data_IF_877020248575
#
_entry.id   IF_877020248575
#
_cell.length_a   1.000
_cell.length_b   1.000
_cell.length_c   1.000
_cell.angle_alpha   90.00
_cell.angle_beta   90.00
_cell.angle_gamma   90.00
#
_symmetry.space_group_name_H-M   'P 1'
#
loop_
_entity.id
_entity.type
_entity.pdbx_description
1 polymer ?
#
# COMPACT_ATOMS: atom_id res chain seq x y z
N UNK A 1 -46.04 -34.98 8.26
CA UNK A 1 -45.76 -33.42 6.77
C UNK A 1 -45.09 -32.58 8.32
N UNK A 2 -44.03 -32.32 6.98
CA UNK A 2 -42.97 -31.13 7.58
C UNK A 2 -43.52 -29.60 6.95
N UNK A 3 -43.64 -28.65 7.67
CA UNK A 3 -44.02 -27.68 7.26
C UNK A 3 -42.00 -26.88 6.80
N UNK A 4 -42.15 -26.90 6.04
CA UNK A 4 -41.53 -25.62 4.91
C UNK A 4 -41.32 -24.09 6.06
N UNK A 5 -40.21 -23.99 5.98
CA UNK A 5 -39.77 -22.16 6.49
C UNK A 5 -38.51 -22.14 6.03
N UNK A 6 -38.55 -21.55 4.76
CA UNK A 6 -37.62 -20.59 4.12
C UNK A 6 -37.66 -19.36 4.95
N UNK A 7 -36.67 -18.76 5.83
CA UNK A 7 -36.26 -17.42 5.91
C UNK A 7 -35.00 -17.76 6.32
N UNK A 8 -33.77 -16.99 6.54
CA UNK A 8 -33.37 -15.75 5.74
C UNK A 8 -32.50 -15.26 5.21
N UNK A 9 -32.64 -14.97 3.60
CA UNK A 9 -31.12 -14.34 3.29
C UNK A 9 -30.87 -13.12 4.03
N UNK A 10 -29.70 -12.41 3.48
CA UNK A 10 -29.05 -11.06 4.23
C UNK A 10 -28.39 -11.57 5.71
N UNK A 11 -27.04 -12.17 5.70
CA UNK A 11 -26.02 -10.85 5.66
C UNK A 11 -25.24 -11.57 4.73
N UNK A 12 -24.74 -11.58 3.42
CA UNK A 12 -23.82 -11.63 2.67
C UNK A 12 -23.55 -10.01 2.42
N UNK A 13 -24.20 -9.08 3.24
CA UNK A 13 -23.63 -7.60 2.63
C UNK A 13 -23.11 -6.95 3.61
N UNK A 14 -21.48 -7.56 3.61
CA UNK A 14 -20.13 -7.01 3.87
C UNK A 14 -19.38 -6.81 2.57
N UNK A 15 -19.91 -6.58 1.10
CA UNK A 15 -19.66 -5.97 0.33
C UNK A 15 -19.30 -4.67 0.86
N UNK A 16 -18.53 -4.04 1.13
CA UNK A 16 -17.55 -2.76 1.09
C UNK A 16 -18.06 -1.59 0.49
N UNK A 17 -18.70 -1.14 1.99
CA UNK A 17 -18.45 0.45 1.61
C UNK A 17 -17.61 0.71 2.34
N UNK A 18 -16.02 0.30 2.31
CA UNK A 18 -15.25 1.26 1.74
C UNK A 18 -15.32 2.47 1.26
N UNK A 19 -15.35 3.72 2.02
CA UNK A 19 -15.57 5.25 1.71
C UNK A 19 -14.67 5.23 0.33
N UNK A 20 -15.37 5.91 -0.75
CA UNK A 20 -14.03 6.59 -2.14
C UNK A 20 -12.94 6.44 -1.60
N UNK A 21 -12.77 7.32 -0.62
CA UNK A 21 -11.32 7.88 0.14
C UNK A 21 -10.37 6.68 0.50
N UNK A 22 -10.51 5.72 1.30
CA UNK A 22 -10.38 4.44 1.89
C UNK A 22 -9.71 3.88 0.31
N UNK A 23 -10.78 3.52 -0.34
CA UNK A 23 -10.49 2.87 -1.96
C UNK A 23 -9.07 3.14 -2.27
N UNK A 24 -9.32 4.66 -2.46
CA UNK A 24 -8.03 5.55 -3.23
C UNK A 24 -6.74 5.33 -2.67
N UNK A 25 -7.06 5.30 -1.28
CA UNK A 25 -5.68 4.87 -0.38
C UNK A 25 -5.30 3.54 -0.40
N UNK A 26 -6.31 2.56 -1.21
CA UNK A 26 -5.88 1.41 -1.08
C UNK A 26 -5.22 1.00 -1.96
N UNK A 27 -5.75 1.29 -3.43
CA UNK A 27 -4.97 1.65 -4.58
C UNK A 27 -3.62 2.01 -4.40
N UNK A 28 -3.30 3.61 -4.22
CA UNK A 28 -2.53 4.37 -3.88
C UNK A 28 -1.47 3.64 -3.08
N UNK A 29 -1.67 2.55 -1.71
CA UNK A 29 -0.59 1.95 -1.05
C UNK A 29 0.26 0.82 -2.04
N UNK A 30 -0.88 -0.17 -2.37
CA UNK A 30 -0.28 -0.90 -3.62
C UNK A 30 0.15 -0.51 -4.63
N UNK A 31 0.24 0.59 -5.23
CA UNK A 31 1.14 0.78 -6.37
C UNK A 31 2.60 1.19 -5.70
N UNK A 32 2.70 1.87 -4.19
CA UNK A 32 3.57 2.38 -3.71
C UNK A 32 4.35 0.97 -3.55
N UNK A 33 3.67 -0.27 -2.82
CA UNK A 33 4.32 -1.16 -2.70
C UNK A 33 4.93 -2.11 -3.85
N UNK A 34 3.93 -1.97 -5.01
CA UNK A 34 4.75 -2.43 -6.32
C UNK A 34 6.58 -1.73 -6.44
N UNK A 35 5.87 -0.30 -6.02
CA UNK A 35 7.34 0.45 -6.77
C UNK A 35 8.48 0.53 -5.03
N UNK A 36 7.91 -0.02 -4.59
CA UNK A 36 9.26 -0.82 -3.36
C UNK A 36 9.77 -2.47 -3.60
N UNK A 37 9.13 -3.00 -3.71
CA UNK A 37 9.60 -4.07 -4.24
C UNK A 37 10.23 -4.85 -5.49
N UNK A 38 9.87 -3.50 -6.46
CA UNK A 38 10.59 -3.53 -7.61
C UNK A 38 11.98 -2.70 -7.40
N UNK A 39 12.30 -1.26 -6.54
CA UNK A 39 13.00 -1.07 -6.41
C UNK A 39 14.16 -2.21 -5.43
N UNK A 40 13.70 -3.00 -4.48
CA UNK A 40 14.41 -3.88 -3.48
C UNK A 40 15.19 -4.79 -4.34
N UNK A 41 14.04 -5.17 -5.59
CA UNK A 41 14.66 -6.43 -6.39
C UNK A 41 16.05 -5.80 -6.83
N UNK A 42 15.59 -4.40 -7.78
CA UNK A 42 16.99 -3.78 -8.59
C UNK A 42 18.22 -3.62 -7.11
N UNK A 43 17.88 -3.44 -6.29
CA UNK A 43 18.54 -3.06 -5.13
C UNK A 43 19.77 -4.39 -4.93
N UNK A 44 19.23 -5.53 -4.59
CA UNK A 44 19.56 -7.08 -4.60
C UNK A 44 20.16 -7.56 -5.73
N UNK A 45 20.12 -7.40 -7.38
CA UNK A 45 20.55 -7.33 -8.29
C UNK A 45 21.52 -6.58 -8.43
N UNK A 46 21.99 -5.22 -8.20
CA UNK A 46 22.49 -4.34 -8.31
C UNK A 46 24.03 -4.65 -6.99
N UNK A 47 23.56 -5.18 -6.20
CA UNK A 47 24.82 -5.31 -4.68
C UNK A 47 25.02 -7.19 -5.00
N UNK A 48 24.08 -7.43 -5.57
CA UNK A 48 25.09 -8.95 -6.30
C UNK A 48 25.73 -8.86 -8.10
N UNK A 49 26.20 -7.20 -8.18
CA UNK A 49 26.66 -7.05 -9.50
C UNK A 49 26.25 -7.86 -11.07
N UNK A 50 24.89 -8.25 -10.54
CA UNK A 50 23.95 -8.60 -11.87
C UNK A 50 23.59 -7.48 -12.66
N UNK A 51 23.49 -6.38 -12.45
CA UNK A 51 23.02 -5.23 -13.12
C UNK A 51 23.92 -3.86 -12.68
N UNK A 52 24.78 -3.14 -13.26
CA UNK A 52 25.19 -2.17 -13.18
C UNK A 52 24.45 -1.12 -12.95
N UNK A 53 25.03 0.01 -12.00
CA UNK A 53 24.82 1.19 -11.53
C UNK A 53 25.07 2.27 -12.57
N UNK A 54 23.42 2.35 -13.33
CA UNK A 54 22.89 3.56 -14.23
C UNK A 54 23.24 4.70 -13.63
N UNK A 55 24.37 5.31 -13.21
CA UNK A 55 24.89 6.92 -13.19
C UNK A 55 24.48 7.01 -11.50
N UNK A 56 23.61 5.99 -11.17
CA UNK A 56 22.93 6.51 -9.56
C UNK A 56 23.81 5.04 -8.54
N UNK A 57 24.16 6.06 -7.37
CA UNK A 57 25.36 5.57 -6.09
C UNK A 57 23.60 4.05 -5.62
N UNK A 58 24.85 3.13 -5.46
CA UNK A 58 24.07 1.88 -4.44
C UNK A 58 23.34 2.81 -3.00
N UNK A 59 23.65 3.39 -2.42
CA UNK A 59 23.42 4.84 -1.69
C UNK A 59 22.09 5.25 -1.52
N UNK A 60 22.05 5.82 -2.91
CA UNK A 60 21.10 6.66 -3.96
C UNK A 60 19.84 5.79 -3.89
N UNK A 61 19.87 4.55 -4.25
CA UNK A 61 18.96 3.51 -4.42
C UNK A 61 18.42 3.39 -2.95
N UNK A 62 19.21 3.05 -2.03
CA UNK A 62 18.52 2.80 -0.65
C UNK A 62 18.31 3.94 -0.50
N UNK A 63 18.39 5.33 -0.41
CA UNK A 63 17.84 6.65 0.48
C UNK A 63 16.67 6.33 -0.69
N UNK A 64 16.43 5.77 -1.76
CA UNK A 64 14.91 6.49 -2.03
C UNK A 64 14.04 5.15 -1.65
N UNK A 65 14.53 4.20 -1.62
CA UNK A 65 13.93 2.45 -0.85
C UNK A 65 13.51 3.03 0.55
N UNK A 66 14.41 4.10 1.55
CA UNK A 66 13.41 4.56 2.78
C UNK A 66 12.62 5.53 2.59
N UNK A 67 12.65 6.56 1.24
CA UNK A 67 11.52 7.37 1.01
C UNK A 67 10.21 6.80 1.07
N UNK A 68 10.11 5.74 0.13
CA UNK A 68 9.15 4.96 -0.07
C UNK A 68 8.58 4.06 0.65
N UNK A 69 9.31 3.78 1.89
CA UNK A 69 8.67 3.12 3.15
C UNK A 69 8.36 4.04 4.08
N UNK A 70 8.85 5.22 4.02
CA UNK A 70 8.17 6.38 4.61
C UNK A 70 6.42 6.68 4.29
N UNK A 71 6.83 6.15 3.00
CA UNK A 71 5.31 6.88 2.18
C UNK A 71 4.56 5.79 2.63
N UNK A 72 4.60 4.24 2.74
CA UNK A 72 3.86 3.23 2.76
C UNK A 72 3.41 3.59 4.06
N UNK A 73 4.19 3.86 5.22
CA UNK A 73 3.71 3.87 6.54
C UNK A 73 3.05 4.84 6.45
N UNK A 74 3.24 6.14 5.93
CA UNK A 74 2.48 7.86 6.21
C UNK A 74 0.56 6.94 5.20
N UNK A 75 0.54 6.31 4.14
CA UNK A 75 -0.46 5.62 3.64
C UNK A 75 -1.55 4.61 4.18
N UNK A 76 -0.79 3.93 5.14
CA UNK A 76 -0.92 2.74 5.90
C UNK A 76 -1.63 3.36 7.09
N UNK A 77 -0.84 4.16 7.91
CA UNK A 77 -1.48 5.56 8.75
C UNK A 77 -3.14 5.84 8.56
N UNK A 78 -2.97 6.52 7.42
CA UNK A 78 -4.24 7.16 6.55
C UNK A 78 -5.37 5.98 6.23
N UNK A 79 -4.88 4.99 5.91
CA UNK A 79 -6.20 3.96 5.58
C UNK A 79 -6.65 3.16 6.73
N UNK A 80 -6.15 3.49 7.64
CA UNK A 80 -6.24 2.59 8.82
C UNK A 80 -7.17 3.93 9.78
N UNK A 81 -6.97 4.69 9.15
CA UNK A 81 -7.77 6.32 10.23
C UNK A 81 -7.25 6.66 11.16
N UNK A 82 -5.92 6.33 11.23
CA UNK A 82 -5.18 7.25 12.31
C UNK A 82 -4.26 8.14 11.27
N UNK A 83 -5.25 9.32 11.75
CA UNK A 83 -4.66 10.69 11.33
C UNK A 83 -3.30 10.94 11.65
N UNK A 84 -2.37 11.15 10.90
CA UNK A 84 -0.62 11.37 10.58
C UNK A 84 -1.38 12.77 11.53
N UNK A 85 -0.64 12.97 12.65
CA UNK A 85 0.12 13.96 13.38
C UNK A 85 0.43 15.10 12.48
N UNK A 86 0.64 14.83 11.48
CA UNK A 86 1.51 15.43 10.54
C UNK A 86 1.05 17.40 10.11
N UNK A 87 -0.16 17.73 11.14
CA UNK A 87 -0.29 19.12 10.90
C UNK A 87 -1.46 19.36 9.66
N UNK A 88 -2.04 18.46 8.71
CA UNK A 88 -2.70 18.83 7.15
C UNK A 88 -2.05 18.72 6.20
N UNK A 89 -0.48 18.47 6.11
CA UNK A 89 0.42 18.26 5.23
C UNK A 89 0.22 17.13 4.37
N UNK A 90 -0.81 16.42 4.63
CA UNK A 90 -1.34 14.97 3.89
C UNK A 90 -1.94 15.26 2.47
N UNK A 91 -2.32 16.57 2.33
CA UNK A 91 -3.19 17.20 0.95
C UNK A 91 -1.77 18.24 0.23
N UNK A 92 -0.89 17.27 -0.72
CA UNK A 92 0.12 18.00 -1.45
C UNK A 92 0.89 16.75 -2.41
#
# INVERSE_FOLDING_TARGET
MPATNLSSGADFSSASSLSPERQEAIERLDRLQQQYDLLQRRIARVEEGSEPLDGSSLSALHMRLDGLSQDLERQRRRASGQCCNCGGGCRG
#
